data_IF_424526187360
#
_entry.id   IF_424526187360
#
_cell.length_a   1.000
_cell.length_b   1.000
_cell.length_c   1.000
_cell.angle_alpha   90.00
_cell.angle_beta   90.00
_cell.angle_gamma   90.00
#
_symmetry.space_group_name_H-M   'P 1'
#
loop_
_entity.id
_entity.type
_entity.pdbx_description
1 polymer ?
#
# COMPACT_ATOMS: atom_id res chain seq x y z
N UNK A 1 -9.59 -17.21 -21.40
CA UNK A 1 -10.23 -16.94 -20.33
C UNK A 1 -10.40 -15.59 -20.55
N UNK A 2 -11.70 -14.56 -20.40
CA UNK A 2 -11.38 -13.21 -20.49
C UNK A 2 -10.39 -12.44 -18.65
N UNK A 3 -10.23 -11.31 -19.33
CA UNK A 3 -9.49 -10.95 -17.93
C UNK A 3 -10.31 -9.95 -16.84
N UNK A 4 -11.87 -10.24 -17.45
CA UNK A 4 -12.98 -9.97 -16.35
C UNK A 4 -13.19 -11.01 -15.56
N UNK A 5 -12.92 -12.26 -15.81
CA UNK A 5 -13.26 -12.99 -15.12
C UNK A 5 -12.95 -13.31 -13.92
N UNK A 6 -14.12 -13.33 -12.66
CA UNK A 6 -13.57 -13.81 -10.89
C UNK A 6 -12.85 -14.75 -10.69
N UNK A 7 -11.89 -14.52 -9.67
CA UNK A 7 -11.65 -15.66 -8.88
C UNK A 7 -12.24 -15.54 -7.34
N UNK A 8 -12.88 -16.48 -6.86
CA UNK A 8 -13.01 -16.27 -5.58
C UNK A 8 -11.75 -16.46 -3.95
N UNK A 9 -11.54 -15.50 -3.35
CA UNK A 9 -10.55 -15.70 -2.52
C UNK A 9 -11.27 -16.52 -1.29
N UNK A 10 -10.79 -17.59 -0.86
CA UNK A 10 -11.35 -18.91 -0.15
C UNK A 10 -11.89 -18.36 0.88
N UNK A 11 -11.29 -17.70 1.83
CA UNK A 11 -10.67 -17.33 3.11
C UNK A 11 -11.50 -16.05 3.07
N UNK A 12 -11.69 -15.18 2.57
CA UNK A 12 -12.63 -13.84 2.55
C UNK A 12 -13.91 -13.93 1.69
N UNK A 13 -14.23 -14.70 1.18
CA UNK A 13 -15.23 -15.22 0.07
C UNK A 13 -15.29 -13.75 -0.91
N UNK A 14 -14.33 -12.88 -1.28
CA UNK A 14 -14.33 -12.05 -1.80
C UNK A 14 -13.96 -12.33 -3.55
N UNK A 15 -14.44 -11.71 -4.54
CA UNK A 15 -14.41 -12.37 -6.04
C UNK A 15 -13.39 -11.26 -6.37
N UNK A 16 -12.38 -11.45 -6.71
CA UNK A 16 -11.11 -10.80 -7.48
C UNK A 16 -11.38 -10.39 -8.66
N UNK A 17 -11.38 -9.62 -9.46
CA UNK A 17 -10.87 -10.01 -11.02
C UNK A 17 -9.67 -10.60 -10.95
N UNK A 18 -9.45 -11.20 -12.01
CA UNK A 18 -8.11 -11.89 -12.61
C UNK A 18 -6.98 -10.76 -13.36
N UNK A 19 -7.71 -9.93 -13.59
CA UNK A 19 -6.62 -8.54 -14.30
C UNK A 19 -6.99 -7.34 -13.06
N UNK A 20 -6.18 -6.80 -12.55
CA UNK A 20 -5.91 -5.76 -11.42
C UNK A 20 -5.13 -4.82 -11.93
N UNK A 21 -5.38 -3.67 -11.27
CA UNK A 21 -4.70 -2.58 -11.71
C UNK A 21 -3.53 -1.79 -10.10
N UNK A 22 -2.23 -2.26 -10.72
CA UNK A 22 -1.08 -1.58 -10.00
C UNK A 22 -0.65 -0.86 -9.88
N UNK A 23 -0.50 0.03 -9.41
CA UNK A 23 -0.49 1.78 -8.84
C UNK A 23 0.86 1.66 -8.69
N UNK A 24 1.74 1.00 -8.41
CA UNK A 24 3.35 1.73 -8.29
C UNK A 24 3.88 2.86 -9.37
N UNK A 25 3.41 2.29 -10.71
CA UNK A 25 4.00 3.33 -11.23
C UNK A 25 3.85 5.17 -11.01
N UNK A 26 3.15 5.21 -10.47
CA UNK A 26 2.27 6.98 -10.35
C UNK A 26 2.91 6.89 -9.07
N UNK A 27 3.75 6.36 -8.28
CA UNK A 27 5.21 7.12 -7.42
C UNK A 27 6.11 8.37 -8.40
N UNK A 28 5.80 8.18 -9.86
CA UNK A 28 6.78 9.10 -10.50
C UNK A 28 6.24 10.07 -10.15
N UNK A 29 7.22 11.73 -10.90
CA UNK A 29 6.58 12.78 -11.16
C UNK A 29 7.73 12.98 -12.17
N UNK A 30 7.02 13.50 -13.35
CA UNK A 30 7.82 13.78 -14.35
C UNK A 30 6.70 14.33 -15.52
N UNK A 31 7.30 14.25 -16.62
CA UNK A 31 6.00 15.09 -17.64
C UNK A 31 5.38 13.50 -18.52
N UNK A 32 5.62 12.46 -18.37
CA UNK A 32 4.66 11.28 -18.91
C UNK A 32 3.20 10.82 -17.43
N UNK A 33 4.25 11.12 -15.85
CA UNK A 33 3.32 10.58 -15.25
C UNK A 33 2.62 11.53 -13.94
N UNK A 34 1.98 12.27 -14.25
CA UNK A 34 1.29 13.32 -13.38
C UNK A 34 0.00 12.95 -13.15
N UNK A 35 -0.64 13.93 -12.51
CA UNK A 35 -2.45 14.06 -11.97
C UNK A 35 -3.28 13.44 -13.09
N UNK A 36 -2.61 14.60 -14.12
CA UNK A 36 -3.80 14.35 -15.53
C UNK A 36 -3.56 12.97 -16.16
N UNK A 37 -2.29 12.42 -16.34
CA UNK A 37 -2.20 11.51 -16.97
C UNK A 37 -2.42 9.96 -15.99
N UNK A 38 -2.27 10.30 -14.89
CA UNK A 38 -3.02 9.19 -13.81
C UNK A 38 -4.34 8.90 -14.10
N UNK A 39 -4.64 10.46 -13.78
CA UNK A 39 -6.37 10.03 -14.02
C UNK A 39 -7.23 9.78 -15.17
N UNK A 40 -6.66 9.92 -16.41
CA UNK A 40 -6.80 9.22 -17.92
C UNK A 40 -6.64 7.75 -17.69
N UNK A 41 -5.22 7.35 -17.17
CA UNK A 41 -5.20 6.02 -16.93
C UNK A 41 -5.96 5.44 -16.40
N UNK A 42 -6.68 5.68 -15.02
CA UNK A 42 -7.26 4.92 -13.97
C UNK A 42 -8.56 4.88 -14.73
N UNK A 43 -9.25 6.01 -15.02
CA UNK A 43 -10.79 6.11 -16.11
C UNK A 43 -10.26 4.87 -17.27
N UNK A 44 -9.35 4.93 -17.99
CA UNK A 44 -9.62 4.16 -19.31
C UNK A 44 -9.51 2.65 -18.25
N UNK A 45 -8.98 2.47 -17.27
CA UNK A 45 -9.17 0.76 -16.78
C UNK A 45 -10.63 0.76 -16.03
N UNK A 46 -11.34 1.31 -15.64
CA UNK A 46 -12.69 1.92 -15.40
C UNK A 46 -13.87 1.24 -16.61
N UNK A 47 -13.57 2.18 -17.66
CA UNK A 47 -13.90 1.64 -18.64
C UNK A 47 -14.17 0.46 -19.50
N UNK A 48 -13.07 -0.15 -19.07
CA UNK A 48 -12.51 -1.65 -19.32
C UNK A 48 -12.75 -2.44 -18.50
N UNK A 49 -13.40 -2.11 -17.43
CA UNK A 49 -14.25 -2.90 -16.26
C UNK A 49 -12.91 -3.18 -15.30
N UNK A 50 -12.13 -2.74 -15.23
CA UNK A 50 -11.22 -3.05 -14.35
C UNK A 50 -11.51 -2.26 -12.64
N UNK A 51 -11.67 -3.17 -12.00
CA UNK A 51 -12.70 -2.23 -10.81
C UNK A 51 -11.20 -2.90 -9.41
N UNK A 52 -10.32 -3.61 -9.50
CA UNK A 52 -9.29 -4.01 -8.30
C UNK A 52 -8.06 -2.72 -8.20
N UNK A 53 -8.43 -2.19 -7.80
CA UNK A 53 -6.88 -1.23 -7.86
C UNK A 53 -5.54 -1.52 -6.54
N UNK A 54 -4.49 -1.65 -6.79
CA UNK A 54 -3.77 -2.10 -5.73
C UNK A 54 -2.32 -0.80 -5.55
N UNK A 55 -2.10 -0.83 -4.45
CA UNK A 55 -1.38 0.61 -3.65
C UNK A 55 -0.55 0.56 -2.73
N UNK A 56 0.63 1.18 -2.26
CA UNK A 56 1.13 1.17 -1.01
C UNK A 56 1.27 2.60 -0.45
N UNK A 57 1.91 3.24 0.40
CA UNK A 57 2.25 4.12 1.21
C UNK A 57 3.69 4.43 0.62
N UNK A 58 4.01 3.16 0.72
CA UNK A 58 5.62 3.55 -0.08
C UNK A 58 6.16 4.49 -1.72
N UNK A 59 4.73 3.60 -2.37
CA UNK A 59 5.12 4.30 -3.87
C UNK A 59 4.96 5.98 -3.94
N UNK A 60 6.32 6.36 -4.30
CA UNK A 60 6.53 8.02 -4.22
C UNK A 60 5.99 8.61 -2.95
N UNK A 61 6.49 7.78 -1.56
CA UNK A 61 6.11 8.77 -0.36
C UNK A 61 4.73 9.08 -0.16
N UNK A 62 3.75 8.17 -0.75
CA UNK A 62 2.41 8.59 -0.22
C UNK A 62 1.30 8.94 -1.75
N UNK A 63 2.49 9.74 -3.03
CA UNK A 63 1.93 9.97 -4.00
C UNK A 63 0.97 9.05 -4.70
N UNK A 64 1.27 8.09 -4.91
CA UNK A 64 0.53 6.88 -5.86
C UNK A 64 -0.97 6.80 -4.57
N UNK A 65 -1.29 6.69 -3.57
CA UNK A 65 -2.66 6.55 -2.80
C UNK A 65 -3.15 7.73 -2.97
N UNK A 66 -2.52 9.37 -3.13
CA UNK A 66 -3.00 10.24 -3.37
C UNK A 66 -3.89 10.90 -4.61
N UNK A 67 -3.13 10.28 -5.70
CA UNK A 67 -3.61 10.09 -7.25
C UNK A 67 -4.82 8.96 -7.56
N UNK A 68 -4.96 8.07 -6.29
CA UNK A 68 -5.87 6.95 -6.66
C UNK A 68 -6.43 7.60 -6.18
N UNK A 69 -6.54 7.88 -4.21
CA UNK A 69 -7.87 8.42 -3.95
C UNK A 69 -8.31 9.98 -4.50
N UNK A 70 -7.53 10.77 -5.29
CA UNK A 70 -8.49 11.79 -5.59
C UNK A 70 -9.20 11.49 -7.08
N UNK A 71 -9.03 10.32 -7.54
CA UNK A 71 -9.77 10.26 -8.57
C UNK A 71 -10.89 9.16 -8.28
N UNK A 72 -10.97 8.17 -7.21
CA UNK A 72 -11.79 7.15 -7.02
C UNK A 72 -13.05 7.66 -5.74
N UNK A 73 -12.74 8.86 -5.07
CA UNK A 73 -13.76 9.10 -4.24
C UNK A 73 -14.75 10.09 -4.94
N UNK A 74 -14.50 10.17 -6.40
CA UNK A 74 -15.63 10.84 -6.87
C UNK A 74 -16.26 9.63 -7.20
N UNK A 75 -16.52 8.33 -6.92
CA UNK A 75 -16.65 7.34 -7.55
C UNK A 75 -17.45 6.30 -6.62
N UNK A 76 -18.84 6.09 -7.02
CA UNK A 76 -19.45 4.97 -5.78
C UNK A 76 -18.65 4.12 -5.52
N UNK A 77 -18.01 4.37 -4.24
CA UNK A 77 -17.30 2.93 -3.42
C UNK A 77 -17.43 1.67 -3.66
N UNK A 78 -18.56 0.93 -4.04
CA UNK A 78 -19.07 0.20 -3.84
C UNK A 78 -18.18 -0.75 -5.07
N UNK A 79 -18.41 0.06 -6.28
CA UNK A 79 -17.89 0.27 -7.62
C UNK A 79 -16.39 -0.86 -8.08
N UNK A 80 -15.75 -0.65 -7.01
CA UNK A 80 -14.22 -0.71 -6.99
C UNK A 80 -13.52 -1.21 -5.67
N UNK A 81 -13.10 -2.58 -5.88
CA UNK A 81 -11.91 -3.00 -4.80
C UNK A 81 -11.05 -2.48 -4.97
N UNK A 82 -10.51 -1.91 -3.33
CA UNK A 82 -8.95 -1.20 -3.06
C UNK A 82 -8.19 -1.92 -1.87
N UNK A 83 -6.92 -2.20 -2.58
CA UNK A 83 -5.92 -2.63 -1.59
C UNK A 83 -4.81 -1.95 -1.13
N UNK A 84 -4.32 -1.51 -0.10
CA UNK A 84 -3.10 -1.16 0.24
C UNK A 84 -2.26 -1.65 1.23
N UNK A 85 -1.23 -1.47 1.36
CA UNK A 85 0.00 -2.24 2.47
C UNK A 85 0.28 -1.69 3.57
N UNK A 86 0.82 -2.19 4.66
CA UNK A 86 1.34 -1.83 5.72
C UNK A 86 2.85 -2.50 6.47
N UNK A 87 3.02 -2.04 7.60
CA UNK A 87 4.14 -2.25 7.77
C UNK A 87 4.74 -1.25 7.44
N UNK A 88 4.94 0.00 6.73
CA UNK A 88 5.96 1.21 6.12
C UNK A 88 4.71 2.29 6.51
N UNK A 89 5.48 3.20 7.33
CA UNK A 89 5.19 4.40 7.66
C UNK A 89 5.84 5.55 7.11
N UNK A 90 5.20 6.63 7.37
CA UNK A 90 5.77 7.54 6.25
C UNK A 90 6.12 8.39 7.56
N UNK A 91 7.58 9.23 7.95
CA UNK A 91 7.97 10.00 8.93
C UNK A 91 8.45 11.03 8.30
N UNK A 92 8.89 12.51 8.98
CA UNK A 92 9.41 13.68 8.39
C UNK A 92 11.00 13.27 8.56
N UNK A 93 11.39 11.94 9.91
CA UNK A 93 12.62 12.19 10.69
C UNK A 93 13.41 11.14 9.86
N UNK A 94 14.46 11.03 9.93
CA UNK A 94 15.07 9.98 9.95
C UNK A 94 15.01 8.92 10.75
N UNK A 95 15.01 7.37 10.63
CA UNK A 95 15.09 6.41 11.72
C UNK A 95 16.22 6.93 12.53
N UNK A 96 16.62 6.90 13.97
CA UNK A 96 17.54 6.47 14.91
C UNK A 96 18.34 5.64 14.54
N UNK A 97 17.92 4.14 14.21
CA UNK A 97 19.02 3.57 13.99
C UNK A 97 19.50 2.93 12.40
N UNK A 98 20.71 2.77 12.25
CA UNK A 98 21.04 2.08 10.72
C UNK A 98 20.58 1.21 10.41
N UNK A 99 19.06 1.43 10.17
CA UNK A 99 18.25 0.21 9.69
C UNK A 99 19.16 -0.21 8.30
N UNK A 100 19.72 -1.48 8.14
CA UNK A 100 20.25 -1.98 6.95
C UNK A 100 19.38 -1.85 5.91
N UNK A 101 18.80 -1.30 5.96
CA UNK A 101 17.62 -0.60 4.35
C UNK A 101 18.77 0.00 3.73
N UNK A 102 19.56 -0.33 2.53
CA UNK A 102 20.31 0.52 1.99
C UNK A 102 20.15 1.86 1.50
N UNK A 103 20.24 2.57 2.11
CA UNK A 103 19.31 3.73 2.38
C UNK A 103 20.41 4.61 1.16
N UNK A 104 21.20 4.51 0.51
CA UNK A 104 21.71 4.80 -0.58
C UNK A 104 20.90 3.92 -1.64
N UNK A 105 20.85 3.25 -1.70
CA UNK A 105 19.55 2.43 -3.05
C UNK A 105 18.24 3.03 -2.66
N UNK A 106 18.08 3.93 -1.57
CA UNK A 106 16.90 4.46 -1.33
C UNK A 106 16.74 6.02 -1.64
N UNK A 107 17.81 6.35 -0.98
CA UNK A 107 18.05 8.25 -1.38
C UNK A 107 18.20 7.92 -3.33
N UNK A 108 18.70 6.78 -4.06
CA UNK A 108 19.20 7.05 -5.12
C UNK A 108 17.37 6.99 -5.86
N UNK A 109 16.74 5.96 -5.27
CA UNK A 109 15.22 5.82 -5.49
C UNK A 109 14.76 6.73 -5.35
N UNK A 110 14.31 7.57 -4.25
CA UNK A 110 13.75 8.88 -3.30
C UNK A 110 14.11 9.95 -4.66
N UNK A 111 15.71 10.12 -4.84
CA UNK A 111 15.96 11.12 -5.52
C UNK A 111 15.34 11.12 -7.11
N UNK A 112 15.21 9.93 -7.49
CA UNK A 112 14.12 9.98 -8.86
C UNK A 112 13.16 10.76 -8.49
N UNK A 113 12.42 10.86 -7.72
CA UNK A 113 10.89 10.57 -7.63
C UNK A 113 10.61 12.18 -7.32
N UNK A 114 10.94 12.86 -6.65
CA UNK A 114 10.39 14.41 -6.32
C UNK A 114 11.04 15.02 -5.20
N UNK A 115 12.14 15.69 -4.91
CA UNK A 115 12.77 16.69 -3.64
C UNK A 115 11.84 16.94 -2.53
N UNK A 116 10.76 17.27 -3.26
CA UNK A 116 9.81 18.10 -2.53
C UNK A 116 9.32 17.11 -1.50
N UNK A 117 8.95 16.01 -1.36
CA UNK A 117 8.37 15.15 0.07
C UNK A 117 9.60 14.45 0.74
N UNK A 118 9.57 14.96 1.69
CA UNK A 118 11.29 14.80 2.51
C UNK A 118 10.31 13.50 3.39
N UNK A 119 10.03 12.57 3.25
CA UNK A 119 9.33 11.47 4.30
C UNK A 119 10.56 10.56 4.20
N UNK A 120 10.63 9.71 5.40
CA UNK A 120 11.40 8.46 5.66
C UNK A 120 11.00 7.32 5.94
N UNK A 121 10.73 5.87 5.25
CA UNK A 121 10.13 5.15 5.75
C UNK A 121 10.95 4.51 6.73
N UNK A 122 9.66 3.84 7.69
CA UNK A 122 9.80 3.46 8.67
C UNK A 122 9.17 1.89 8.82
N UNK A 123 9.57 1.32 9.08
CA UNK A 123 9.45 -0.19 9.49
C UNK A 123 9.03 -0.22 10.23
N UNK A 124 7.53 -0.85 10.70
CA UNK A 124 6.96 -0.85 12.10
C UNK A 124 5.81 -1.90 11.69
N UNK A 125 5.84 -3.25 11.88
CA UNK A 125 5.10 -4.13 11.97
C UNK A 125 4.51 -4.85 13.20
N UNK A 126 4.45 -3.88 14.22
CA UNK A 126 3.72 -4.12 15.51
C UNK A 126 2.19 -3.73 15.49
N UNK A 127 1.56 -4.07 16.37
CA UNK A 127 -0.10 -3.78 16.66
C UNK A 127 -0.14 -2.21 16.44
N UNK A 128 0.63 -1.25 16.79
CA UNK A 128 0.79 0.37 16.79
C UNK A 128 1.01 0.70 15.43
N UNK A 129 1.78 -0.42 15.09
CA UNK A 129 2.47 0.02 13.82
C UNK A 129 1.65 -0.12 12.49
N UNK A 130 0.50 -1.10 12.13
CA UNK A 130 -0.23 -1.86 11.37
C UNK A 130 -1.57 -0.93 11.39
N UNK A 131 -2.10 -0.28 12.70
CA UNK A 131 -2.98 0.47 12.99
C UNK A 131 -2.43 1.50 12.38
N UNK A 132 -1.71 2.36 12.95
CA UNK A 132 -0.80 3.66 12.21
C UNK A 132 -0.66 3.19 10.81
N UNK A 133 -0.32 2.31 10.12
CA UNK A 133 -0.28 2.55 8.57
C UNK A 133 -1.83 2.50 7.51
N UNK A 134 -2.76 1.45 8.89
CA UNK A 134 -4.02 1.93 7.91
C UNK A 134 -4.16 3.30 8.33
N UNK A 135 -4.37 3.69 9.23
CA UNK A 135 -5.05 4.98 9.53
C UNK A 135 -4.64 6.26 8.55
N UNK A 136 -3.20 6.32 8.14
CA UNK A 136 -2.29 7.21 7.66
C UNK A 136 -3.50 6.66 6.03
N UNK A 137 -3.20 5.76 5.80
CA UNK A 137 -3.08 5.61 3.95
C UNK A 137 -5.00 6.05 3.98
N UNK A 138 -5.75 5.73 4.82
CA UNK A 138 -6.74 6.07 5.11
C UNK A 138 -7.14 7.93 4.81
N UNK A 139 -6.49 8.43 5.32
CA UNK A 139 -6.47 10.12 5.22
C UNK A 139 -5.46 10.36 4.00
N UNK A 140 -4.65 9.55 3.17
CA UNK A 140 -4.34 9.55 2.22
C UNK A 140 -5.12 9.55 0.73
N UNK A 141 -5.66 8.15 0.73
CA UNK A 141 -7.03 7.63 0.27
C UNK A 141 -8.00 8.86 0.12
N UNK A 142 -8.32 9.22 1.48
CA UNK A 142 -9.74 9.58 1.42
C UNK A 142 -10.72 9.22 1.57
N UNK A 143 -10.84 7.40 2.09
CA UNK A 143 -11.71 6.98 2.43
C UNK A 143 -11.84 6.62 3.62
N UNK A 144 -12.94 6.02 4.02
CA UNK A 144 -13.44 5.60 5.47
C UNK A 144 -12.89 3.76 5.53
N UNK A 145 -13.12 3.29 4.19
CA UNK A 145 -12.97 2.06 4.20
C UNK A 145 -12.36 1.56 3.02
N UNK A 146 -11.11 0.60 3.51
CA UNK A 146 -10.13 0.06 2.77
C UNK A 146 -10.49 -1.16 2.56
N UNK A 147 -10.79 -2.21 1.47
CA UNK A 147 -11.20 -3.37 1.20
C UNK A 147 -9.79 -4.47 1.75
N UNK A 148 -8.98 -4.41 1.10
CA UNK A 148 -7.57 -5.26 1.40
C UNK A 148 -6.26 -4.55 2.41
N UNK A 149 -5.89 -5.48 3.20
CA UNK A 149 -4.22 -4.99 3.21
C UNK A 149 -3.33 -5.99 3.42
N UNK A 150 -2.21 -5.45 2.81
CA UNK A 150 -0.95 -6.63 2.08
C UNK A 150 0.02 -5.88 2.91
N UNK A 151 0.74 -7.26 3.86
CA UNK A 151 2.20 -7.07 4.62
C UNK A 151 2.86 -6.66 3.55
N UNK A 152 3.87 -5.58 3.53
CA UNK A 152 4.50 -4.67 2.25
C UNK A 152 5.59 -5.58 2.92
N UNK A 153 6.68 -6.76 1.90
CA UNK A 153 7.74 -6.54 1.63
C UNK A 153 8.23 -7.21 3.17
N UNK A 154 7.97 -7.81 3.46
CA UNK A 154 8.61 -8.66 5.02
C UNK A 154 9.14 -9.61 4.62
N UNK A 155 10.34 -9.75 3.86
CA UNK A 155 11.01 -10.41 3.02
C UNK A 155 12.54 -9.87 3.38
N UNK A 156 13.87 -11.01 2.98
CA UNK A 156 14.94 -11.00 3.02
C UNK A 156 15.52 -10.22 1.94
N UNK A 157 14.83 -9.80 1.07
CA UNK A 157 15.48 -9.49 -0.45
C UNK A 157 15.74 -7.68 0.63
N UNK A 158 14.52 -7.12 1.02
CA UNK A 158 14.61 -5.75 1.77
C UNK A 158 15.04 -5.55 3.26
N UNK A 159 15.16 -6.94 3.84
CA UNK A 159 15.72 -6.61 5.44
C UNK A 159 17.18 -7.10 5.21
N UNK A 160 18.07 -8.04 4.55
CA UNK A 160 19.33 -8.03 4.35
C UNK A 160 19.47 -9.46 4.77
N UNK A 161 19.49 -9.22 6.28
CA UNK A 161 20.12 -10.33 7.46
C UNK A 161 18.82 -11.12 7.88
N UNK A 162 18.87 -12.26 8.69
CA UNK A 162 18.04 -12.81 9.03
C UNK A 162 17.73 -12.30 10.52
N UNK A 163 19.18 -11.96 11.58
CA UNK A 163 18.42 -10.90 11.90
C UNK A 163 17.10 -10.00 12.05
N UNK A 164 17.54 -9.32 11.18
CA UNK A 164 16.62 -8.32 11.27
C UNK A 164 15.35 -8.82 10.74
N UNK A 165 15.40 -9.43 9.40
CA UNK A 165 14.13 -10.37 9.42
C UNK A 165 13.20 -11.16 10.69
N UNK A 166 14.06 -11.61 11.49
CA UNK A 166 13.54 -12.14 12.43
C UNK A 166 12.92 -11.21 13.03
N UNK A 167 13.81 -10.12 13.71
CA UNK A 167 13.02 -8.87 14.56
C UNK A 167 11.67 -8.43 13.81
N UNK A 168 11.79 -8.20 12.28
CA UNK A 168 10.28 -7.35 11.91
C UNK A 168 9.39 -8.70 12.19
N UNK A 169 9.89 -9.77 12.01
CA UNK A 169 8.88 -11.08 11.60
C UNK A 169 7.94 -11.74 13.79
N UNK A 170 9.22 -10.92 14.16
CA UNK A 170 8.72 -11.21 15.82
C UNK A 170 7.34 -9.89 16.34
N UNK A 171 7.89 -8.57 15.45
CA UNK A 171 6.90 -7.90 15.71
C UNK A 171 5.15 -7.81 14.64
N UNK A 172 5.37 -8.59 13.68
CA UNK A 172 3.95 -9.05 13.04
C UNK A 172 3.50 -10.21 14.37
N UNK A 173 4.54 -10.85 15.09
CA UNK A 173 3.63 -12.21 15.65
C UNK A 173 4.00 -11.88 16.78
N UNK A 174 4.45 -11.73 17.89
CA UNK A 174 4.95 -11.58 19.33
C UNK A 174 4.30 -10.55 19.78
N UNK A 175 4.97 -8.80 19.28
CA UNK A 175 4.54 -7.63 18.83
C UNK A 175 2.94 -7.24 18.75
N UNK A 176 1.89 -8.54 18.07
CA UNK A 176 0.73 -8.10 18.00
C UNK A 176 0.33 -7.54 16.19
N UNK A 177 1.16 -7.58 15.60
CA UNK A 177 0.81 -6.67 14.15
C UNK A 177 -0.12 -7.62 13.46
N UNK A 178 0.07 -9.01 13.59
CA UNK A 178 -1.02 -10.11 12.91
C UNK A 178 -2.62 -9.87 13.73
N UNK A 179 -2.14 -9.80 15.32
CA UNK A 179 -3.74 -9.64 15.92
C UNK A 179 -4.54 -7.62 15.60
N UNK A 180 -3.46 -6.96 14.96
CA UNK A 180 -4.16 -5.96 15.04
C UNK A 180 -5.00 -6.04 13.46
N UNK A 181 -4.30 -6.83 12.40
CA UNK A 181 -4.80 -7.37 11.01
C UNK A 181 -5.92 -7.84 11.55
N UNK A 182 -6.44 -9.19 12.31
CA UNK A 182 -7.17 -9.96 12.35
C UNK A 182 -8.85 -8.94 13.40
N UNK A 183 -8.16 -8.06 13.97
CA UNK A 183 -9.10 -7.14 14.58
C UNK A 183 -9.81 -6.22 13.70
N UNK A 184 -8.99 -5.73 12.60
CA UNK A 184 -9.10 -5.20 11.23
C UNK A 184 -10.58 -6.18 10.66
N UNK A 185 -10.42 -6.92 10.34
CA UNK A 185 -11.05 -8.24 9.62
C UNK A 185 -12.11 -8.15 10.13
N UNK A 186 -12.29 -9.27 11.59
CA UNK A 186 -13.09 -8.92 12.57
C UNK A 186 -14.13 -8.15 12.89
N UNK A 187 -13.85 -6.59 12.87
CA UNK A 187 -14.63 -5.65 12.47
C UNK A 187 -15.07 -5.26 11.26
N UNK A 188 -15.20 -5.71 10.52
CA UNK A 188 -15.10 -5.58 9.04
C UNK A 188 -14.73 -4.22 8.63
N UNK A 189 -14.05 -3.44 8.82
CA UNK A 189 -12.98 -2.21 8.76
C UNK A 189 -12.25 -2.85 7.56
N UNK A 190 -11.88 -4.12 7.45
CA UNK A 190 -10.92 -4.67 6.18
C UNK A 190 -11.90 -6.25 6.13
N UNK A 191 -11.79 -6.50 4.50
CA UNK A 191 -12.38 -7.93 4.10
C UNK A 191 -11.14 -8.68 3.92
N UNK A 192 -10.40 -8.36 3.77
CA UNK A 192 -8.91 -9.40 3.41
C UNK A 192 -7.77 -8.99 3.96
N UNK A 193 -6.79 -10.11 3.98
CA UNK A 193 -5.14 -9.95 4.51
C UNK A 193 -4.42 -10.60 3.67
N UNK A 194 -3.30 -9.94 3.20
CA UNK A 194 -2.76 -10.35 2.05
C UNK A 194 -0.97 -10.49 2.82
#
# INVERSE_FOLDING_TARGET
MNYLDKRKLIKSGYNLPILGFGAAPFMLSNNNVNNDSSAKTINSALNMGINYFDTAPWYGLGRSELRIGNILREMNRDRFILSTKVGRILKKTKPLEKSNVDYALWENEINSYDKSLKFYVHFDYSYDGILRSYEDSMQRLGFSKIDMLVIHDLDFYYHKTEEKLNFYLNQLDKGGGWKALEELRSSGEISAIG
#
